data_IF_978040652224
#
_entry.id   IF_978040652224
#
_cell.length_a   1.000
_cell.length_b   1.000
_cell.length_c   1.000
_cell.angle_alpha   90.00
_cell.angle_beta   90.00
_cell.angle_gamma   90.00
#
_symmetry.space_group_name_H-M   'P 1'
#
loop_
_entity.id
_entity.type
_entity.pdbx_description
1 polymer ?
#
# COMPACT_ATOMS: atom_id res chain seq x y z
N UNK A 1 -8.69 8.59 17.35
CA UNK A 1 -8.45 7.96 16.18
C UNK A 1 -7.31 8.29 15.55
N UNK A 2 -6.91 7.01 14.78
CA UNK A 2 -5.45 7.01 14.70
C UNK A 2 -4.94 7.65 13.66
N UNK A 3 -5.42 8.27 12.81
CA UNK A 3 -5.10 9.37 11.65
C UNK A 3 -4.49 10.73 11.77
N UNK A 4 -4.72 10.84 13.25
CA UNK A 4 -3.59 11.92 13.53
C UNK A 4 -2.59 12.32 13.95
N UNK A 5 -1.76 10.58 14.49
CA UNK A 5 -0.76 10.41 14.48
C UNK A 5 0.57 11.00 13.63
N UNK A 6 -0.26 10.66 12.51
CA UNK A 6 1.04 11.03 11.33
C UNK A 6 0.89 12.74 10.87
N UNK A 7 -0.30 13.19 10.77
CA UNK A 7 -0.58 14.47 10.44
C UNK A 7 0.47 15.39 11.67
N UNK A 8 -0.06 15.36 12.82
CA UNK A 8 1.27 15.68 14.07
C UNK A 8 2.64 16.29 13.21
N UNK A 9 3.15 15.14 13.01
CA UNK A 9 3.93 15.13 12.11
C UNK A 9 4.80 15.89 11.07
N UNK A 10 3.36 16.19 10.35
CA UNK A 10 4.38 16.84 9.18
C UNK A 10 4.48 18.50 8.90
N UNK A 11 5.28 18.61 8.36
CA UNK A 11 5.66 19.90 8.86
C UNK A 11 4.54 21.40 8.18
N UNK A 12 4.45 22.43 9.23
CA UNK A 12 3.21 23.17 9.15
C UNK A 12 1.86 22.50 9.56
N UNK A 13 1.96 21.57 10.42
CA UNK A 13 0.09 20.88 11.05
C UNK A 13 0.09 21.41 12.09
N UNK A 14 -1.37 21.78 12.20
CA UNK A 14 -2.32 22.58 12.54
C UNK A 14 -2.31 22.08 13.83
N UNK A 15 -2.06 20.71 14.32
CA UNK A 15 -2.52 19.94 15.30
C UNK A 15 -0.73 19.78 16.81
N UNK A 16 0.07 20.56 15.75
CA UNK A 16 1.27 20.99 16.89
C UNK A 16 2.21 22.01 16.82
N UNK A 17 2.07 22.40 18.58
CA UNK A 17 1.99 23.60 18.53
C UNK A 17 4.13 23.73 18.29
N UNK A 18 4.32 23.23 17.98
CA UNK A 18 5.95 23.12 17.23
C UNK A 18 6.22 22.28 15.50
N UNK A 19 6.46 23.09 14.66
CA UNK A 19 6.91 22.45 13.75
C UNK A 19 8.29 21.49 13.39
N UNK A 20 8.13 20.58 12.92
CA UNK A 20 9.01 19.16 13.03
C UNK A 20 9.28 19.39 12.06
N UNK A 21 9.19 20.47 10.70
CA UNK A 21 10.01 20.44 9.81
C UNK A 21 9.80 19.38 8.75
N UNK A 22 9.46 18.38 8.99
CA UNK A 22 9.58 17.21 8.37
C UNK A 22 8.36 17.46 7.00
N UNK A 23 9.26 17.49 5.78
CA UNK A 23 7.83 17.74 4.60
C UNK A 23 7.46 16.76 4.20
N UNK A 24 7.43 15.05 5.07
CA UNK A 24 7.07 14.12 4.55
C UNK A 24 6.72 13.25 5.45
N UNK A 25 5.81 12.32 5.93
CA UNK A 25 5.36 11.46 6.88
C UNK A 25 4.98 10.35 6.67
N UNK A 26 5.73 9.32 6.94
CA UNK A 26 4.44 7.39 6.85
C UNK A 26 3.44 7.47 7.52
N UNK A 27 2.64 7.52 6.79
CA UNK A 27 0.79 6.82 6.44
C UNK A 27 1.11 5.47 7.27
N UNK A 28 1.26 5.19 8.35
CA UNK A 28 0.89 3.80 9.17
C UNK A 28 -0.64 3.34 9.19
N UNK A 29 -1.54 4.42 9.64
CA UNK A 29 -2.50 4.55 9.27
C UNK A 29 -3.60 4.15 8.42
N UNK A 30 -3.15 4.19 7.14
CA UNK A 30 -3.52 3.94 5.56
C UNK A 30 -2.90 2.56 5.53
N UNK A 31 -1.69 1.87 5.57
CA UNK A 31 -1.12 1.02 5.52
C UNK A 31 -1.84 -0.13 6.76
N UNK A 32 -2.11 -0.04 7.86
CA UNK A 32 -3.07 -0.86 8.68
C UNK A 32 -4.30 -1.15 7.97
N UNK A 33 -4.68 -0.27 7.79
CA UNK A 33 -6.19 -0.24 7.45
C UNK A 33 -5.97 -0.91 5.86
N UNK A 34 -5.22 -0.20 5.12
CA UNK A 34 -5.00 -1.36 3.65
C UNK A 34 -4.72 -3.24 4.25
N UNK A 35 -4.38 -3.22 5.51
CA UNK A 35 -3.87 -4.89 5.47
C UNK A 35 -5.01 -5.41 5.77
N UNK A 36 -5.59 -4.57 6.38
CA UNK A 36 -6.94 -5.42 6.58
C UNK A 36 -8.24 -4.98 5.93
N UNK A 37 -8.61 -4.33 5.11
CA UNK A 37 -9.43 -4.16 4.21
C UNK A 37 -9.14 -5.34 2.86
N UNK A 38 -7.82 -4.53 2.77
CA UNK A 38 -7.37 -5.85 1.58
C UNK A 38 -7.00 -7.55 2.05
N UNK A 39 -7.08 -7.74 3.16
CA UNK A 39 -6.83 -9.15 3.98
C UNK A 39 -7.67 -9.53 4.50
N UNK A 40 -8.71 -9.39 5.07
CA UNK A 40 -10.04 -9.70 5.41
C UNK A 40 -10.51 -9.86 4.12
N UNK A 41 -11.51 -11.78 4.09
CA UNK A 41 -12.47 -11.40 3.25
C UNK A 41 -13.27 -10.52 3.29
N UNK A 42 -13.33 -9.61 2.13
CA UNK A 42 -14.49 -8.54 1.91
C UNK A 42 -15.31 -8.85 1.74
N UNK A 43 -16.40 -8.91 3.01
CA UNK A 43 -17.85 -9.75 3.14
C UNK A 43 -18.11 -8.60 3.03
N UNK A 44 -18.92 -7.67 1.97
CA UNK A 44 -19.92 -6.06 2.31
C UNK A 44 -20.95 -6.41 2.95
N UNK A 45 -20.82 -7.49 3.50
CA UNK A 45 -22.26 -7.75 4.80
C UNK A 45 -21.97 -7.72 5.95
N UNK A 46 -20.70 -7.27 6.56
CA UNK A 46 -20.09 -6.78 7.90
C UNK A 46 -20.74 -5.09 8.24
N UNK A 47 -21.29 -4.23 6.99
CA UNK A 47 -21.51 -2.77 7.46
C UNK A 47 -20.74 -2.12 7.45
N UNK A 48 -20.74 -0.95 7.88
CA UNK A 48 -19.75 0.05 7.84
C UNK A 48 -18.15 0.01 8.56
N UNK A 49 -18.05 -1.05 9.40
CA UNK A 49 -17.11 -1.34 9.83
C UNK A 49 -15.87 -2.15 9.46
N UNK A 50 -16.33 -2.42 8.24
CA UNK A 50 -15.27 -3.90 7.05
C UNK A 50 -14.68 -3.72 5.98
N UNK A 51 -13.59 -3.92 5.29
CA UNK A 51 -13.69 -3.86 3.80
C UNK A 51 -12.84 -2.51 3.36
N UNK A 52 -13.48 -2.07 2.53
CA UNK A 52 -13.05 -0.97 1.85
C UNK A 52 -13.63 0.59 2.43
N UNK A 53 -14.43 0.54 3.28
CA UNK A 53 -15.08 1.42 4.05
C UNK A 53 -14.12 1.94 4.97
N UNK A 54 -13.51 1.29 5.69
CA UNK A 54 -12.16 1.15 6.48
C UNK A 54 -11.14 2.38 5.76
N UNK A 55 -10.93 2.18 4.52
CA UNK A 55 -10.31 3.20 4.03
C UNK A 55 -10.80 4.64 3.07
N UNK A 56 -12.00 4.56 3.11
CA UNK A 56 -12.69 5.65 3.05
C UNK A 56 -12.60 6.64 4.11
N UNK A 57 -12.60 6.06 5.54
CA UNK A 57 -13.22 6.62 6.69
C UNK A 57 -11.53 7.36 6.99
N UNK A 58 -10.23 6.24 7.22
CA UNK A 58 -8.81 7.30 7.49
C UNK A 58 -8.89 7.97 5.65
N UNK A 59 -8.65 7.93 4.64
CA UNK A 59 -8.69 8.88 3.60
C UNK A 59 -9.68 10.21 4.01
N UNK A 60 -10.93 10.32 4.65
CA UNK A 60 -11.63 11.15 4.86
C UNK A 60 -11.04 11.67 5.85
N UNK A 61 -10.16 11.60 6.35
CA UNK A 61 -9.52 12.19 7.45
C UNK A 61 -8.35 13.02 6.91
N UNK A 62 -7.95 13.01 5.74
CA UNK A 62 -6.45 14.22 4.85
C UNK A 62 -6.80 15.36 5.01
N UNK A 63 -7.77 15.84 5.38
CA UNK A 63 -7.65 17.12 6.06
C UNK A 63 -7.11 17.72 7.18
N UNK A 64 -6.38 16.94 7.71
CA UNK A 64 -5.81 17.14 8.97
C UNK A 64 -4.27 17.03 8.86
N UNK A 65 -3.67 16.57 7.14
CA UNK A 65 -2.38 17.03 6.89
C UNK A 65 -2.43 17.92 6.25
N UNK A 66 -1.47 18.71 6.28
CA UNK A 66 -1.11 20.32 5.82
C UNK A 66 -0.99 19.73 4.69
N UNK A 67 -0.60 18.78 3.99
CA UNK A 67 -0.16 18.59 2.38
C UNK A 67 -0.36 17.07 2.16
N UNK A 68 -1.36 16.34 2.08
CA UNK A 68 -1.66 14.92 1.98
C UNK A 68 -0.55 14.16 0.45
N UNK A 69 -0.24 15.01 -0.50
CA UNK A 69 0.39 14.65 -1.25
C UNK A 69 1.62 14.48 -1.39
N UNK A 70 2.32 14.75 -0.23
CA UNK A 70 3.32 15.01 0.55
C UNK A 70 3.83 13.68 1.57
N UNK A 71 2.68 12.91 1.92
CA UNK A 71 2.37 11.38 2.78
C UNK A 71 2.97 10.52 1.80
N UNK A 72 4.12 9.49 2.78
CA UNK A 72 4.55 8.18 2.50
C UNK A 72 3.02 7.33 2.66
N UNK A 73 2.83 6.55 1.56
CA UNK A 73 2.04 5.51 1.16
C UNK A 73 2.76 4.66 0.77
N UNK A 74 2.16 3.40 1.84
CA UNK A 74 3.02 2.03 1.58
C UNK A 74 1.84 0.94 2.19
N UNK A 75 2.34 -0.18 1.71
CA UNK A 75 0.96 -1.51 2.15
C UNK A 75 2.00 -2.50 2.93
N UNK A 76 3.21 -2.52 2.84
CA UNK A 76 4.52 -2.97 3.75
C UNK A 76 5.52 -2.55 3.49
N UNK A 77 6.43 -3.27 4.46
CA UNK A 77 7.88 -2.60 4.81
C UNK A 77 8.67 -3.53 5.95
N UNK A 78 10.12 -3.11 5.80
CA UNK A 78 10.83 -3.78 6.77
C UNK A 78 10.72 -4.15 7.93
N UNK A 79 9.60 -3.68 8.77
CA UNK A 79 9.46 -3.76 9.90
C UNK A 79 7.72 -4.34 10.15
N UNK A 80 6.94 -4.79 9.32
CA UNK A 80 5.72 -4.93 9.23
C UNK A 80 5.76 -6.71 8.08
N UNK A 81 5.07 -7.57 8.68
CA UNK A 81 4.74 -8.44 7.94
C UNK A 81 4.34 -8.19 6.15
N UNK A 82 4.87 -9.06 5.60
CA UNK A 82 4.50 -8.92 3.81
C UNK A 82 3.06 -8.61 4.01
N UNK A 83 2.76 -7.79 2.94
CA UNK A 83 1.23 -7.49 2.58
C UNK A 83 0.75 -9.07 2.09
N UNK A 84 1.40 -9.83 1.42
CA UNK A 84 0.76 -11.10 0.80
C UNK A 84 1.26 -12.06 2.02
N UNK A 85 0.43 -12.36 2.83
CA UNK A 85 0.93 -13.60 3.51
C UNK A 85 1.29 -14.89 3.08
N UNK A 86 1.87 -16.04 4.05
CA UNK A 86 2.38 -16.85 3.59
C UNK A 86 1.29 -17.80 3.31
N UNK A 87 1.77 -18.62 2.05
CA UNK A 87 0.49 -19.42 1.61
C UNK A 87 -0.49 -18.82 0.72
N UNK A 88 -0.42 -17.25 0.70
CA UNK A 88 -1.55 -16.66 0.11
C UNK A 88 -0.95 -16.43 -1.82
N UNK A 89 -2.20 -16.77 -2.08
CA UNK A 89 -2.02 -16.80 -3.68
C UNK A 89 -2.95 -15.84 -4.37
N UNK A 90 -3.53 -14.69 -3.69
CA UNK A 90 -5.05 -14.44 -4.36
C UNK A 90 -4.39 -12.90 -5.11
N UNK A 91 -3.99 -13.30 -6.85
CA UNK A 91 -3.79 -12.25 -7.13
C UNK A 91 -4.79 -11.29 -7.39
N UNK A 92 -5.77 -11.52 -7.36
CA UNK A 92 -6.69 -10.27 -7.54
C UNK A 92 -7.00 -9.24 -6.20
N UNK A 93 -6.84 -10.41 -5.11
CA UNK A 93 -6.09 -8.82 -3.86
C UNK A 93 -4.90 -8.31 -3.85
N UNK A 94 -4.30 -8.90 -4.09
CA UNK A 94 -2.39 -8.05 -4.57
C UNK A 94 -3.74 -7.10 -5.82
N UNK A 95 -3.77 -7.23 -7.07
CA UNK A 95 -4.07 -6.53 -7.63
C UNK A 95 -5.13 -5.17 -7.32
N UNK A 96 -5.88 -5.25 -6.82
CA UNK A 96 -6.62 -4.58 -5.79
C UNK A 96 -6.26 -3.20 -5.11
N UNK A 97 -4.75 -4.01 -4.03
CA UNK A 97 -4.25 -3.09 -3.09
C UNK A 97 -3.59 -2.67 -3.92
N UNK A 98 -2.47 -2.86 -5.00
CA UNK A 98 -1.43 -2.20 -5.73
C UNK A 98 -1.90 -1.09 -6.91
N UNK A 99 -2.93 -1.51 -7.42
CA UNK A 99 -4.37 -0.65 -7.98
C UNK A 99 -4.50 1.02 -6.81
N UNK A 100 -5.21 0.61 -6.03
CA UNK A 100 -5.21 1.28 -4.80
C UNK A 100 -3.59 1.94 -4.58
N UNK A 101 -2.88 1.79 -4.18
CA UNK A 101 -1.81 2.14 -3.72
C UNK A 101 -0.84 3.46 -4.52
N UNK A 102 -1.41 2.36 -6.08
CA UNK A 102 -0.89 3.27 -7.28
C UNK A 102 -1.51 4.18 -7.79
N UNK A 103 -2.73 4.74 -7.38
CA UNK A 103 -3.76 5.87 -7.78
C UNK A 103 -4.43 6.52 -6.66
N UNK A 104 -4.11 6.37 -5.47
CA UNK A 104 -4.49 7.24 -4.26
C UNK A 104 -3.39 8.31 -4.47
N UNK A 105 -3.98 9.23 -3.09
CA UNK A 105 -2.30 10.59 -2.81
C UNK A 105 -1.20 10.11 -2.50
N UNK A 106 -0.87 11.22 -2.69
CA UNK A 106 0.89 10.78 -1.35
C UNK A 106 2.08 9.93 -2.72
N UNK A 107 3.01 9.58 -1.87
CA UNK A 107 4.18 9.08 -2.02
C UNK A 107 4.21 7.59 -2.49
N UNK A 108 3.78 6.61 -3.03
CA UNK A 108 4.28 5.08 -2.95
C UNK A 108 5.35 4.89 -2.81
N UNK A 109 5.19 4.26 -1.43
CA UNK A 109 6.91 3.03 -1.27
C UNK A 109 6.13 1.76 -1.67
N UNK A 110 7.10 0.81 -2.10
CA UNK A 110 7.25 -0.17 -2.56
C UNK A 110 8.40 -0.99 -1.85
N UNK A 111 7.96 -2.05 -1.12
CA UNK A 111 8.90 -2.63 -0.38
C UNK A 111 9.19 -4.18 -1.50
N UNK A 112 10.64 -3.72 -1.80
CA UNK A 112 11.32 -4.78 -2.73
C UNK A 112 10.66 -6.26 -2.27
N UNK A 113 10.93 -6.67 -3.30
CA UNK A 113 10.08 -8.34 -3.62
C UNK A 113 8.34 -8.24 -3.39
N UNK A 114 7.68 -7.11 -3.23
CA UNK A 114 6.16 -7.12 -3.31
C UNK A 114 5.50 -7.33 -4.70
N UNK A 115 6.38 -6.56 -5.64
CA UNK A 115 6.38 -6.84 -7.53
C UNK A 115 6.18 -8.83 -7.59
N UNK A 116 7.15 -9.43 -6.78
CA UNK A 116 7.19 -10.92 -7.00
C UNK A 116 6.44 -11.86 -6.49
N UNK A 117 5.56 -11.05 -5.07
CA UNK A 117 4.53 -11.82 -4.17
C UNK A 117 5.44 -12.32 -2.99
N UNK A 118 6.05 -11.83 -2.75
CA UNK A 118 7.67 -12.42 -1.92
C UNK A 118 6.30 -12.32 -0.57
N UNK A 119 6.40 -13.16 0.42
CA UNK A 119 5.80 -13.24 1.30
C UNK A 119 6.71 -13.50 2.86
N UNK A 120 5.45 -13.06 4.18
CA UNK A 120 6.59 -13.98 5.46
C UNK A 120 5.68 -12.66 6.20
N UNK A 121 5.26 -13.11 7.41
CA UNK A 121 4.25 -12.95 8.70
C UNK A 121 5.35 -11.98 9.77
N UNK A 122 4.86 -11.24 10.53
CA UNK A 122 6.00 -10.65 11.36
C UNK A 122 6.29 -11.87 12.82
N UNK A 123 5.12 -12.87 12.39
CA UNK A 123 5.00 -13.85 13.88
C UNK A 123 6.49 -14.76 14.05
N UNK A 124 6.68 -14.43 12.51
CA UNK A 124 8.03 -15.61 11.99
C UNK A 124 9.39 -15.22 11.96
N UNK A 125 9.31 -13.88 12.51
CA UNK A 125 10.61 -12.81 12.64
C UNK A 125 11.51 -12.08 11.58
N UNK A 126 11.71 -11.42 11.97
CA UNK A 126 12.13 -10.12 11.26
C UNK A 126 13.14 -10.85 9.63
N UNK A 127 13.54 -11.89 10.13
CA UNK A 127 14.68 -12.02 9.42
C UNK A 127 13.58 -12.87 7.85
N UNK A 128 12.77 -13.60 8.03
CA UNK A 128 11.79 -13.50 7.18
C UNK A 128 11.18 -12.76 6.32
N UNK A 129 10.71 -11.58 6.84
CA UNK A 129 10.37 -10.69 6.28
C UNK A 129 11.33 -10.07 5.36
N UNK A 130 12.60 -9.68 5.88
CA UNK A 130 13.58 -9.65 5.40
C UNK A 130 14.47 -10.25 4.43
N UNK A 131 14.26 -11.59 3.59
CA UNK A 131 14.68 -12.50 3.15
C UNK A 131 15.49 -11.87 2.10
N UNK A 132 16.24 -12.62 1.49
CA UNK A 132 16.74 -11.94 0.00
C UNK A 132 16.01 -11.79 -0.97
N UNK A 133 15.99 -11.17 -2.15
CA UNK A 133 15.34 -11.18 -3.23
C UNK A 133 16.06 -12.50 -4.35
N UNK A 134 15.02 -12.99 -4.84
CA UNK A 134 15.91 -14.19 -5.45
C UNK A 134 16.26 -14.02 -6.67
N UNK A 135 17.87 -14.14 -6.64
CA UNK A 135 18.48 -14.07 -7.91
C UNK A 135 19.89 -12.67 -8.04
N UNK A 136 20.50 -12.67 -8.24
CA UNK A 136 21.48 -11.51 -8.20
C UNK A 136 22.93 -12.14 -7.58
N UNK A 137 22.77 -13.07 -6.96
CA UNK A 137 24.21 -13.81 -6.66
C UNK A 137 24.70 -15.13 -7.50
N UNK A 138 26.10 -14.64 -7.62
CA UNK A 138 25.93 -16.19 -8.23
C UNK A 138 26.43 -17.74 -7.59
N UNK A 139 25.17 -18.31 -8.71
CA UNK A 139 25.01 -19.92 -7.76
C UNK A 139 23.63 -19.80 -7.20
N UNK A 140 23.17 -18.72 -7.47
CA UNK A 140 21.44 -18.33 -6.91
C UNK A 140 20.63 -19.88 -7.18
N UNK A 141 19.71 -20.64 -6.86
CA UNK A 141 19.04 -21.37 -7.93
C UNK A 141 17.47 -20.62 -8.81
N UNK A 142 17.78 -19.43 -8.59
CA UNK A 142 16.70 -18.78 -9.42
C UNK A 142 17.01 -17.80 -9.45
N UNK A 143 16.33 -16.55 -10.23
CA UNK A 143 16.88 -15.80 -10.61
C UNK A 143 15.48 -14.93 -11.21
N UNK A 144 14.56 -14.47 -9.89
CA UNK A 144 13.57 -13.73 -10.39
C UNK A 144 13.41 -12.14 -11.25
N UNK A 145 15.02 -11.48 -11.40
CA UNK A 145 15.08 -10.71 -12.42
C UNK A 145 14.68 -10.81 -13.28
N UNK A 146 14.66 -11.95 -13.93
CA UNK A 146 14.29 -12.58 -15.26
C UNK A 146 13.20 -13.19 -15.15
N UNK A 147 12.07 -13.44 -16.24
CA UNK A 147 10.42 -14.16 -16.56
C UNK A 147 10.62 -15.46 -16.20
N UNK A 148 11.66 -15.89 -16.43
CA UNK A 148 11.74 -17.48 -16.39
C UNK A 148 12.47 -18.16 -15.10
N UNK A 149 12.97 -17.04 -14.24
CA UNK A 149 12.97 -17.21 -12.63
C UNK A 149 12.12 -17.27 -11.79
N UNK A 150 11.16 -16.71 -12.36
CA UNK A 150 9.63 -16.41 -11.98
C UNK A 150 8.41 -17.17 -12.08
N UNK A 151 7.87 -17.78 -11.09
CA UNK A 151 6.53 -18.18 -11.52
C UNK A 151 5.19 -17.67 -12.24
N UNK A 152 4.48 -18.21 -13.09
CA UNK A 152 3.66 -17.21 -14.17
C UNK A 152 3.09 -16.65 -13.07
N UNK A 153 2.56 -16.73 -11.81
CA UNK A 153 1.93 -16.06 -10.68
C UNK A 153 2.59 -14.65 -10.11
N UNK A 154 3.80 -14.87 -10.37
CA UNK A 154 4.67 -13.72 -10.09
C UNK A 154 4.66 -12.59 -11.06
N UNK A 155 5.12 -13.28 -12.80
CA UNK A 155 5.23 -12.83 -13.66
C UNK A 155 3.72 -12.07 -13.91
N UNK A 156 2.44 -12.35 -13.47
CA UNK A 156 1.44 -12.05 -13.74
C UNK A 156 1.59 -10.23 -12.56
N UNK A 157 1.72 -10.94 -11.37
CA UNK A 157 2.00 -9.39 -10.60
C UNK A 157 3.30 -8.17 -10.95
N UNK A 158 4.47 -8.87 -11.69
CA UNK A 158 5.25 -7.74 -12.26
C UNK A 158 4.69 -7.45 -13.27
N UNK A 159 4.02 -7.65 -14.07
CA UNK A 159 3.60 -7.24 -15.08
C UNK A 159 2.30 -5.98 -14.91
N UNK A 160 1.80 -6.17 -13.75
CA UNK A 160 0.72 -5.17 -13.52
C UNK A 160 1.30 -4.10 -12.78
N UNK A 161 2.11 -4.63 -11.91
CA UNK A 161 2.59 -3.61 -11.34
C UNK A 161 3.43 -2.28 -11.91
N UNK A 162 4.46 -2.65 -13.13
CA UNK A 162 5.45 -2.53 -14.10
C UNK A 162 4.05 -1.66 -14.81
N UNK A 163 3.14 -2.02 -15.28
CA UNK A 163 2.06 -1.16 -16.08
C UNK A 163 1.68 0.07 -15.65
N UNK A 164 1.39 -0.28 -13.93
CA UNK A 164 0.51 0.74 -13.46
C UNK A 164 1.42 1.67 -12.74
N UNK A 165 3.08 1.44 -12.59
CA UNK A 165 3.82 2.53 -12.61
C UNK A 165 4.34 3.40 -13.47
N UNK A 166 5.01 2.71 -14.78
CA UNK A 166 4.79 3.49 -15.75
C UNK A 166 3.31 4.21 -16.33
N UNK A 167 2.38 3.65 -16.12
CA UNK A 167 1.17 4.82 -16.36
C UNK A 167 1.17 5.91 -14.98
N UNK A 168 1.78 6.04 -14.04
CA UNK A 168 1.51 6.71 -13.09
C UNK A 168 2.33 7.89 -13.20
N UNK A 169 3.66 7.60 -13.84
CA UNK A 169 4.65 8.08 -14.35
C UNK A 169 4.15 9.36 -15.03
N UNK A 170 3.37 8.98 -15.78
CA UNK A 170 2.95 10.01 -16.74
C UNK A 170 1.34 10.42 -16.47
N UNK A 171 0.86 10.33 -15.25
CA UNK A 171 -0.14 10.90 -14.95
C UNK A 171 -0.41 11.85 -13.86
N UNK A 172 -0.38 12.84 -14.29
CA UNK A 172 -0.18 14.09 -13.74
C UNK A 172 -1.36 13.83 -12.56
N UNK A 173 -2.39 13.71 -12.28
CA UNK A 173 -3.60 13.81 -12.25
C UNK A 173 -3.59 12.82 -10.84
N UNK A 174 -2.54 11.50 -10.68
CA UNK A 174 -1.74 11.26 -9.54
C UNK A 174 -1.57 11.19 -8.56
N UNK A 175 -0.21 12.51 -9.51
CA UNK A 175 0.57 13.33 -8.43
C UNK A 175 0.57 14.30 -8.08
N UNK A 176 -0.58 15.13 -8.27
CA UNK A 176 -0.34 16.71 -7.94
C UNK A 176 -1.76 16.92 -7.75
N UNK A 177 -3.16 15.77 -8.01
CA UNK A 177 -3.92 15.88 -8.53
C UNK A 177 -5.05 15.88 -6.76
N UNK A 178 -6.28 16.67 -6.36
CA UNK A 178 -6.84 16.59 -5.19
C UNK A 178 -7.83 15.42 -5.44
N UNK A 179 -7.55 14.38 -4.27
CA UNK A 179 -8.21 13.46 -4.38
C UNK A 179 -9.76 13.39 -3.99
N UNK A 180 -10.54 13.18 -4.42
CA UNK A 180 -12.09 13.23 -4.55
C UNK A 180 -12.31 11.75 -4.53
N UNK A 181 -13.36 11.17 -3.37
CA UNK A 181 -13.79 10.34 -3.18
C UNK A 181 -15.09 9.88 -2.38
N UNK A 182 -15.90 9.50 -2.64
CA UNK A 182 -17.35 9.20 -2.63
C UNK A 182 -17.49 7.67 -1.73
N UNK A 183 -18.42 7.69 -0.34
CA UNK A 183 -19.20 6.99 0.22
C UNK A 183 -18.96 5.44 -0.21
N UNK A 184 -18.33 4.55 0.30
CA UNK A 184 -18.75 3.26 -0.51
C UNK A 184 -20.02 2.49 -0.41
N UNK A 185 -20.70 1.89 -1.14
CA UNK A 185 -22.54 1.89 -0.96
C UNK A 185 -22.23 0.03 -0.50
N UNK A 186 -23.30 -0.10 -0.58
CA UNK A 186 -23.53 -1.57 0.36
C UNK A 186 -23.12 -2.72 -0.78
N UNK A 187 -22.75 -2.51 -1.87
CA UNK A 187 -22.14 -3.57 -2.39
C UNK A 187 -20.38 -3.25 -2.25
N UNK A 188 -19.76 -2.82 -1.51
CA UNK A 188 -18.44 -2.90 -1.17
C UNK A 188 -17.80 -2.13 -2.17
N UNK A 189 -18.22 -1.59 -3.28
CA UNK A 189 -17.87 -0.59 -4.26
C UNK A 189 -16.94 0.93 -3.38
N UNK A 190 -15.57 1.24 -3.97
CA UNK A 190 -15.06 2.55 -3.00
C UNK A 190 -14.93 3.21 -4.74
N UNK A 191 -15.33 4.49 -5.04
CA UNK A 191 -15.14 5.01 -5.86
C UNK A 191 -14.42 6.30 -5.53
N UNK A 192 -13.33 6.90 -5.91
CA UNK A 192 -12.51 7.95 -5.96
C UNK A 192 -11.74 8.33 -7.68
N UNK A 193 -11.48 9.80 -7.64
CA UNK A 193 -10.98 10.52 -8.71
C UNK A 193 -9.62 11.29 -8.20
#
# INVERSE_FOLDING_TARGET
PRGTASAWWQRDSKMNESNSNLKTVMDFDLTFTCQKAFGDACSSREGFEAGLFKIYEVIAQDFLFPDPNNVLVFLDNHDLGRFMQKGESDLRRYKQAIAFLLTTRGIPQIYYGTEILMSGTKAEGDGIIRTDFPGGWAGDPKDAFTPEGRTDLQNQAWDYMRKLLNWRQRCDAVKEGKLIHYTPDKSGCYVYA
#
